data_IF_506614619096
#
_entry.id   IF_506614619096
#
_cell.length_a   1.000
_cell.length_b   1.000
_cell.length_c   1.000
_cell.angle_alpha   90.00
_cell.angle_beta   90.00
_cell.angle_gamma   90.00
#
_symmetry.space_group_name_H-M   'P 1'
#
loop_
_entity.id
_entity.type
_entity.pdbx_description
1 polymer ?
#
# COMPACT_ATOMS: atom_id res chain seq x y z
N UNK A 1 -39.28 -16.51 5.89
CA UNK A 1 -38.22 -15.46 5.09
C UNK A 1 -37.78 -14.60 6.09
N UNK A 2 -37.02 -14.69 6.79
CA UNK A 2 -36.13 -13.68 7.47
C UNK A 2 -34.52 -13.22 7.34
N UNK A 3 -34.63 -11.77 6.59
CA UNK A 3 -33.71 -10.97 6.23
C UNK A 3 -31.97 -11.55 6.80
N UNK A 4 -31.53 -12.28 5.57
CA UNK A 4 -29.88 -12.55 6.48
C UNK A 4 -29.52 -11.39 6.67
N UNK A 5 -28.09 -11.73 7.72
CA UNK A 5 -27.64 -10.82 8.38
C UNK A 5 -26.45 -10.08 7.45
N UNK A 6 -26.39 -8.96 7.23
CA UNK A 6 -25.01 -8.40 6.04
C UNK A 6 -24.24 -8.07 6.99
N UNK A 7 -23.98 -8.61 8.20
CA UNK A 7 -22.35 -8.50 9.01
C UNK A 7 -20.91 -9.21 8.12
N UNK A 8 -20.67 -9.72 7.38
CA UNK A 8 -19.78 -9.92 6.56
C UNK A 8 -18.91 -9.00 5.64
N UNK A 9 -19.34 -7.77 5.52
CA UNK A 9 -19.19 -7.31 3.67
C UNK A 9 -18.24 -5.64 4.31
N UNK A 10 -17.83 -5.42 5.71
CA UNK A 10 -17.79 -4.32 6.00
C UNK A 10 -16.61 -4.58 7.16
N UNK A 11 -15.70 -5.77 6.86
CA UNK A 11 -14.53 -5.40 8.43
C UNK A 11 -13.33 -5.17 7.44
N UNK A 12 -12.93 -4.52 6.23
CA UNK A 12 -11.89 -3.78 5.73
C UNK A 12 -11.82 -2.75 6.23
N UNK A 13 -11.63 -2.72 7.85
CA UNK A 13 -11.05 -1.53 9.04
C UNK A 13 -9.46 -1.83 8.75
N UNK A 14 -8.83 -0.32 9.37
CA UNK A 14 -7.54 -0.07 9.43
C UNK A 14 -7.67 -1.08 10.63
N UNK A 15 -5.91 -2.03 10.91
CA UNK A 15 -5.63 -2.45 12.00
C UNK A 15 -6.13 -1.84 13.37
N UNK A 16 -6.27 -0.29 13.63
CA UNK A 16 -7.37 -0.20 14.62
C UNK A 16 -8.68 -0.33 14.68
N UNK A 17 -9.28 -0.60 13.68
CA UNK A 17 -10.87 -1.16 14.02
C UNK A 17 -10.71 -2.75 13.88
N UNK A 18 -10.10 -3.64 13.79
CA UNK A 18 -9.97 -4.77 13.58
C UNK A 18 -10.11 -4.70 16.05
N UNK A 19 -8.88 -4.22 16.49
CA UNK A 19 -8.93 -4.15 17.60
C UNK A 19 -10.45 -3.09 19.04
N UNK A 20 -11.15 -2.66 17.86
CA UNK A 20 -11.66 -1.67 18.79
C UNK A 20 -13.26 -2.72 19.57
N UNK A 21 -12.90 -3.83 18.93
CA UNK A 21 -14.39 -5.09 19.23
C UNK A 21 -14.13 -5.96 20.25
N UNK A 22 -12.93 -5.81 21.22
CA UNK A 22 -12.81 -6.70 22.36
C UNK A 22 -12.20 -5.94 23.27
N UNK A 23 -12.41 -5.75 24.52
CA UNK A 23 -12.63 -4.54 25.50
C UNK A 23 -11.58 -5.75 26.11
N UNK A 24 -11.58 -6.39 26.59
CA UNK A 24 -10.09 -7.76 27.03
C UNK A 24 -8.83 -7.41 26.40
N UNK A 25 -9.01 -6.96 24.83
CA UNK A 25 -7.58 -6.57 24.40
C UNK A 25 -6.89 -5.72 23.81
N UNK A 26 -7.38 -4.33 24.50
CA UNK A 26 -6.92 -2.68 24.02
C UNK A 26 -7.21 -2.19 25.54
N UNK A 27 -5.86 -2.45 25.95
CA UNK A 27 -5.29 -0.61 26.07
C UNK A 27 -4.87 0.35 24.30
N UNK A 28 -5.50 1.23 24.20
CA UNK A 28 -4.97 1.76 23.58
C UNK A 28 -3.57 2.21 23.66
N UNK A 29 -2.53 2.00 22.84
CA UNK A 29 -1.72 1.79 22.67
C UNK A 29 -0.90 3.40 22.58
N UNK A 30 -0.80 4.47 23.95
CA UNK A 30 -1.02 5.99 23.54
C UNK A 30 0.52 5.98 23.59
N UNK A 31 0.61 6.85 22.70
CA UNK A 31 2.15 7.37 22.23
C UNK A 31 3.17 7.69 22.98
N UNK A 32 4.29 7.46 22.86
CA UNK A 32 4.81 6.52 21.42
C UNK A 32 4.76 5.12 21.23
N UNK A 33 3.88 4.55 21.92
CA UNK A 33 3.57 3.12 21.64
C UNK A 33 2.85 2.48 20.62
N UNK A 34 1.73 3.56 20.29
CA UNK A 34 1.17 3.36 18.83
C UNK A 34 1.75 2.49 17.56
N UNK A 35 3.52 3.15 17.31
CA UNK A 35 4.06 2.41 16.36
C UNK A 35 4.15 1.09 16.75
N UNK A 36 4.47 0.54 17.88
CA UNK A 36 4.77 -1.17 18.18
C UNK A 36 3.45 -1.21 17.84
N UNK A 37 2.25 -0.69 18.16
CA UNK A 37 0.95 -1.74 18.12
C UNK A 37 0.65 -2.12 16.38
N UNK A 38 1.18 -0.87 15.68
CA UNK A 38 0.92 -0.98 14.18
C UNK A 38 1.97 -1.91 13.88
N UNK A 39 2.84 -1.84 14.14
CA UNK A 39 4.10 -3.12 13.74
C UNK A 39 3.56 -4.36 13.86
N UNK A 40 3.38 -4.86 15.15
CA UNK A 40 2.50 -6.03 15.95
C UNK A 40 1.90 -6.31 15.46
N UNK A 41 0.01 -5.59 15.17
CA UNK A 41 -0.79 -5.85 14.28
C UNK A 41 -0.34 -6.05 13.02
N UNK A 42 0.68 -5.84 12.01
CA UNK A 42 0.96 -6.78 10.80
C UNK A 42 1.30 -7.69 11.12
N UNK A 43 2.26 -7.95 11.82
CA UNK A 43 2.78 -9.16 12.07
C UNK A 43 1.34 -10.35 12.50
N UNK A 44 0.81 -9.82 13.86
CA UNK A 44 -0.70 -10.45 14.06
C UNK A 44 -1.45 -11.07 12.84
N UNK A 45 -1.87 -10.03 12.06
CA UNK A 45 -2.34 -10.32 10.91
C UNK A 45 -1.83 -11.47 10.10
N UNK A 46 -0.70 -11.31 10.11
CA UNK A 46 0.35 -12.67 9.53
C UNK A 46 -0.11 -13.85 9.96
N UNK A 47 0.43 -13.60 10.95
CA UNK A 47 0.00 -15.32 11.83
C UNK A 47 -1.65 -16.03 11.76
N UNK A 48 -2.29 -15.21 11.87
CA UNK A 48 -3.88 -14.70 11.58
C UNK A 48 -4.42 -15.96 10.14
N UNK A 49 -3.68 -15.43 9.21
CA UNK A 49 -3.53 -15.27 7.92
C UNK A 49 -3.07 -17.20 7.64
N UNK A 50 -1.87 -17.23 8.28
CA UNK A 50 -1.35 -18.40 8.51
C UNK A 50 -2.28 -19.35 9.54
N UNK A 51 -2.96 -19.33 10.41
CA UNK A 51 -4.02 -19.94 11.23
C UNK A 51 -4.85 -20.42 9.86
N UNK A 52 -5.71 -19.53 9.32
CA UNK A 52 -6.59 -19.61 8.31
C UNK A 52 -6.12 -20.78 7.21
N UNK A 53 -5.11 -20.93 7.09
CA UNK A 53 -4.52 -21.99 6.12
C UNK A 53 -4.77 -23.42 6.57
N UNK A 54 -4.16 -23.53 8.19
CA UNK A 54 -4.34 -24.85 8.97
C UNK A 54 -5.16 -25.06 9.42
N UNK A 55 -6.36 -24.25 9.16
CA UNK A 55 -7.87 -24.43 9.65
C UNK A 55 -8.45 -24.73 8.17
N UNK A 56 -7.96 -24.59 7.11
CA UNK A 56 -8.65 -24.85 5.49
C UNK A 56 -7.09 -26.18 5.11
N UNK A 57 -6.16 -26.27 6.26
CA UNK A 57 -5.46 -27.90 5.28
C UNK A 57 -6.29 -28.96 6.08
N UNK A 58 -7.02 -28.76 7.56
CA UNK A 58 -7.28 -29.26 8.47
C UNK A 58 -9.18 -29.92 8.18
N UNK A 59 -9.34 -29.22 7.09
CA UNK A 59 -10.85 -29.53 6.27
C UNK A 59 -11.82 -28.72 7.19
N UNK A 60 -11.93 -27.45 6.84
CA UNK A 60 -13.10 -26.39 7.18
C UNK A 60 -14.41 -26.45 6.75
N UNK A 61 -15.61 -27.06 7.55
CA UNK A 61 -16.91 -27.65 6.86
C UNK A 61 -17.76 -26.26 7.34
N UNK A 62 -18.00 -25.64 6.78
CA UNK A 62 -18.47 -24.23 6.82
C UNK A 62 -20.58 -24.32 6.87
N UNK A 63 -20.86 -25.25 6.36
CA UNK A 63 -22.15 -25.98 6.37
C UNK A 63 -22.80 -26.75 7.68
N UNK A 64 -21.39 -27.40 8.22
CA UNK A 64 -21.34 -28.38 9.03
C UNK A 64 -22.48 -29.72 8.75
N UNK A 65 -21.93 -30.06 7.42
CA UNK A 65 -22.13 -31.53 6.88
C UNK A 65 -21.33 -32.41 6.98
N UNK A 66 -20.54 -31.82 7.64
CA UNK A 66 -19.10 -33.41 7.63
C UNK A 66 -17.91 -32.70 6.32
N UNK A 67 -18.21 -32.18 5.70
CA UNK A 67 -17.70 -32.49 4.43
C UNK A 67 -17.20 -30.80 4.07
N UNK A 68 -15.75 -31.12 4.23
CA UNK A 68 -14.68 -30.24 4.03
C UNK A 68 -15.53 -29.17 2.76
N UNK A 69 -15.16 -28.30 2.72
CA UNK A 69 -15.96 -27.14 1.85
C UNK A 69 -15.10 -26.42 0.95
N UNK A 70 -13.57 -25.95 1.30
CA UNK A 70 -12.37 -25.39 0.71
C UNK A 70 -11.54 -26.84 0.61
N UNK A 71 -10.81 -26.46 -0.38
CA UNK A 71 -9.51 -27.30 -1.55
C UNK A 71 -8.40 -26.35 -0.97
N UNK A 72 -7.91 -27.66 -0.13
CA UNK A 72 -6.12 -27.11 0.31
C UNK A 72 -5.18 -26.86 -0.61
N UNK A 73 -5.42 -27.87 -1.74
CA UNK A 73 -4.40 -28.11 -2.72
C UNK A 73 -4.51 -26.97 -4.04
N UNK A 74 -5.73 -26.08 -3.77
CA UNK A 74 -5.65 -24.70 -4.52
C UNK A 74 -6.19 -23.42 -3.50
N UNK A 75 -5.24 -22.95 -2.68
CA UNK A 75 -5.15 -21.76 -1.65
C UNK A 75 -4.36 -21.02 -2.53
N UNK A 76 -4.98 -19.83 -3.04
CA UNK A 76 -4.54 -18.23 -3.75
C UNK A 76 -4.68 -17.24 -3.00
N UNK A 77 -3.48 -16.24 -2.74
CA UNK A 77 -3.41 -15.06 -2.42
C UNK A 77 -3.74 -13.91 -3.22
N UNK A 78 -4.88 -13.19 -3.03
CA UNK A 78 -4.89 -11.88 -4.13
C UNK A 78 -5.03 -10.56 -2.36
N UNK A 79 -4.57 -9.80 -2.65
CA UNK A 79 -4.37 -8.21 -1.87
C UNK A 79 -4.17 -6.87 -3.02
N UNK A 80 -5.06 -5.49 -2.16
CA UNK A 80 -5.32 -4.71 -3.09
C UNK A 80 -4.84 -3.66 -1.82
N UNK A 81 -4.23 -2.53 -2.08
CA UNK A 81 -3.51 -1.58 -1.55
C UNK A 81 -2.64 -2.72 -0.21
N UNK A 82 -3.33 -1.67 1.26
CA UNK A 82 -3.29 -1.96 2.26
C UNK A 82 -3.12 -3.32 2.97
N UNK A 83 -4.13 -4.14 2.26
CA UNK A 83 -3.83 -5.96 1.75
C UNK A 83 -2.63 -6.30 1.81
N UNK A 84 -1.77 -5.35 1.47
CA UNK A 84 -0.57 -5.68 0.31
C UNK A 84 0.59 -6.00 1.68
N UNK A 85 0.56 -5.21 2.69
CA UNK A 85 1.53 -4.80 3.57
C UNK A 85 1.21 -6.24 5.11
N UNK A 86 0.01 -6.88 4.86
CA UNK A 86 0.20 -8.26 5.17
C UNK A 86 0.42 -9.14 4.59
N UNK A 87 0.31 -9.36 3.52
CA UNK A 87 -0.10 -10.17 2.50
C UNK A 87 1.55 -10.58 2.29
N UNK A 88 2.63 -9.54 1.93
CA UNK A 88 4.11 -9.90 1.27
C UNK A 88 4.69 -10.97 2.46
N UNK A 89 4.12 -10.04 3.81
CA UNK A 89 5.09 -11.34 5.31
C UNK A 89 4.62 -12.11 5.12
N UNK A 90 3.16 -12.83 5.08
CA UNK A 90 2.08 -13.50 4.79
C UNK A 90 3.11 -15.07 3.91
N UNK A 91 2.85 -14.35 2.51
CA UNK A 91 3.57 -14.95 1.60
C UNK A 91 4.87 -15.83 1.87
N UNK A 92 5.67 -14.79 2.37
CA UNK A 92 7.32 -14.97 2.74
C UNK A 92 7.42 -15.81 3.61
N UNK A 93 5.97 -15.97 4.61
CA UNK A 93 6.23 -17.03 5.61
C UNK A 93 5.51 -18.38 5.72
N UNK A 94 4.41 -18.50 5.18
CA UNK A 94 3.45 -19.24 4.68
C UNK A 94 3.90 -20.42 3.48
N UNK A 95 4.40 -21.79 4.02
CA UNK A 95 4.59 -22.69 2.60
C UNK A 95 3.56 -23.17 1.83
N UNK A 96 2.53 -23.31 2.47
CA UNK A 96 1.33 -23.58 1.98
C UNK A 96 0.96 -23.15 0.43
N UNK A 97 0.50 -21.28 0.21
CA UNK A 97 0.69 -20.88 -0.46
C UNK A 97 1.28 -20.29 -1.16
N UNK A 98 1.16 -21.09 -2.39
CA UNK A 98 2.14 -20.83 -3.79
C UNK A 98 2.36 -19.99 -4.44
N UNK A 99 0.48 -19.18 -4.69
CA UNK A 99 0.49 -18.11 -5.98
C UNK A 99 -0.10 -16.58 -5.17
N UNK A 100 0.36 -15.29 -5.61
CA UNK A 100 -0.15 -14.79 -4.93
C UNK A 100 -0.17 -13.34 -6.36
N UNK A 101 -1.10 -12.42 -5.64
CA UNK A 101 -1.06 -11.32 -6.63
C UNK A 101 -1.07 -9.80 -5.76
N UNK A 102 -0.44 -8.94 -5.93
CA UNK A 102 -0.62 -7.90 -5.29
C UNK A 102 -0.95 -6.77 -6.23
N UNK A 103 -1.78 -6.31 -6.00
CA UNK A 103 -2.30 -5.04 -6.55
C UNK A 103 -2.88 -3.28 -5.84
N UNK A 104 -1.80 -2.42 -6.46
CA UNK A 104 -1.32 -1.49 -5.66
C UNK A 104 -0.59 -1.51 -4.13
N UNK A 105 0.23 -2.49 -3.82
CA UNK A 105 1.12 -2.56 -2.94
C UNK A 105 2.17 -1.47 -2.75
N UNK A 106 2.34 -1.17 -1.72
CA UNK A 106 3.62 -0.01 -1.21
C UNK A 106 4.19 -0.53 0.06
N UNK A 107 5.60 -0.33 0.13
CA UNK A 107 6.28 -0.31 1.30
C UNK A 107 6.85 0.48 1.60
N UNK A 108 7.46 0.65 2.89
CA UNK A 108 7.53 1.36 3.82
C UNK A 108 6.41 2.33 4.19
N UNK A 109 6.03 2.77 5.58
CA UNK A 109 4.53 3.04 6.12
C UNK A 109 5.12 4.49 6.50
N UNK A 110 6.18 5.10 6.52
CA UNK A 110 6.61 6.50 6.64
C UNK A 110 6.13 7.01 5.41
N UNK A 111 7.36 6.38 4.41
CA UNK A 111 7.10 7.18 2.64
C UNK A 111 5.38 7.32 2.25
N UNK A 112 4.83 5.82 2.88
CA UNK A 112 3.29 6.28 2.38
C UNK A 112 2.46 7.51 3.33
N UNK A 113 2.67 7.36 4.35
CA UNK A 113 1.88 8.38 5.01
C UNK A 113 2.32 10.02 4.85
N UNK A 114 3.68 10.40 4.60
CA UNK A 114 4.48 11.74 4.70
C UNK A 114 5.17 11.95 4.12
N UNK A 115 6.00 11.13 3.21
CA UNK A 115 7.11 12.35 2.46
C UNK A 115 6.50 11.85 0.38
N UNK A 116 5.95 10.97 0.46
CA UNK A 116 5.63 10.86 -0.59
C UNK A 116 4.19 11.44 -1.31
N UNK A 117 3.06 10.89 -0.45
CA UNK A 117 2.07 10.83 -1.01
C UNK A 117 1.11 12.59 -0.89
N UNK A 118 0.65 12.68 -2.05
CA UNK A 118 0.15 13.93 -2.38
C UNK A 118 -1.22 14.47 -1.63
N UNK A 119 -0.66 15.22 -0.09
CA UNK A 119 -1.36 15.95 0.85
C UNK A 119 -2.03 14.68 1.96
N UNK A 120 -2.52 13.69 1.35
CA UNK A 120 -4.25 13.03 1.59
C UNK A 120 -3.59 12.17 2.80
N UNK A 121 -2.52 11.96 3.16
CA UNK A 121 -1.51 11.09 4.19
C UNK A 121 -0.80 11.59 5.23
N UNK A 122 -0.58 13.10 4.84
CA UNK A 122 0.20 14.03 5.68
C UNK A 122 -0.83 14.51 7.08
N UNK A 123 -1.77 14.64 6.94
CA UNK A 123 -3.04 15.25 8.24
C UNK A 123 -2.40 13.62 9.55
N UNK A 124 -2.26 12.55 8.93
CA UNK A 124 -2.13 11.11 9.70
C UNK A 124 -0.61 11.41 10.49
N UNK A 125 0.65 11.95 9.73
CA UNK A 125 1.51 12.13 10.25
C UNK A 125 1.71 13.31 11.30
N UNK A 126 0.94 14.42 10.82
CA UNK A 126 0.81 15.53 11.45
C UNK A 126 0.26 15.42 13.00
N UNK A 127 -0.89 14.64 12.89
CA UNK A 127 -1.63 13.78 14.39
C UNK A 127 -0.48 13.05 15.13
N UNK A 128 0.52 12.24 14.07
CA UNK A 128 1.30 11.45 14.86
C UNK A 128 2.53 12.44 15.78
N UNK A 129 2.82 12.92 15.17
CA UNK A 129 3.86 13.98 15.63
C UNK A 129 3.20 14.78 16.86
N UNK A 130 2.03 15.35 16.81
CA UNK A 130 0.90 16.00 17.54
C UNK A 130 0.52 15.11 19.00
N UNK A 131 0.36 14.06 19.24
CA UNK A 131 0.57 13.14 20.12
C UNK A 131 1.57 12.45 20.68
N UNK A 132 3.10 13.33 20.29
CA UNK A 132 4.31 12.98 20.94
C UNK A 132 4.45 13.79 21.98
N UNK A 133 5.55 13.46 22.79
CA UNK A 133 5.15 14.32 24.48
C UNK A 133 6.59 14.22 24.77
N UNK A 134 7.24 15.73 24.72
CA UNK A 134 6.69 16.67 23.74
C UNK A 134 5.91 16.69 22.43
N UNK A 135 5.33 17.40 21.80
CA UNK A 135 4.62 17.52 20.78
C UNK A 135 6.23 17.56 19.65
N UNK A 136 6.18 16.99 18.62
CA UNK A 136 7.01 17.41 17.71
C UNK A 136 6.04 18.68 16.75
N UNK A 137 5.58 19.30 16.87
CA UNK A 137 4.95 20.08 16.05
C UNK A 137 6.29 21.70 15.78
N UNK A 138 6.42 22.04 14.71
CA UNK A 138 7.10 23.39 14.80
C UNK A 138 6.38 24.42 13.66
N UNK A 139 6.39 25.23 14.24
CA UNK A 139 5.98 26.83 13.47
C UNK A 139 6.66 27.58 12.58
N UNK A 140 6.24 28.14 12.04
CA UNK A 140 5.15 28.15 11.23
C UNK A 140 5.38 26.56 10.33
N UNK A 141 4.33 25.88 10.44
CA UNK A 141 3.95 24.45 9.98
C UNK A 141 3.25 24.62 8.42
N UNK A 142 3.43 23.95 7.60
CA UNK A 142 3.30 23.40 5.92
C UNK A 142 1.75 23.56 5.76
N UNK A 143 0.89 25.09 5.05
CA UNK A 143 -0.37 24.63 5.19
C UNK A 143 -0.90 23.86 3.68
N UNK A 144 0.22 24.55 2.49
CA UNK A 144 -0.27 24.45 1.12
C UNK A 144 1.35 23.76 0.92
N UNK A 145 1.22 22.56 0.33
CA UNK A 145 2.28 21.99 -0.90
C UNK A 145 1.79 21.99 -2.00
N UNK A 146 2.18 22.32 -3.47
CA UNK A 146 1.94 22.47 -5.07
C UNK A 146 0.80 23.10 -5.05
N UNK A 147 0.12 24.14 -4.77
CA UNK A 147 -1.09 24.36 -4.27
C UNK A 147 -2.63 23.73 -3.49
N UNK A 148 -1.95 22.82 -3.06
CA UNK A 148 -2.95 22.19 -2.11
C UNK A 148 -3.12 22.27 -0.86
N UNK A 149 -4.20 22.29 -0.41
CA UNK A 149 -4.06 22.42 1.07
C UNK A 149 -4.17 21.18 2.14
N UNK A 150 -3.16 21.43 3.43
CA UNK A 150 -3.05 20.10 3.95
C UNK A 150 -3.78 20.59 5.10
N UNK A 151 -4.63 19.70 5.38
CA UNK A 151 -5.60 19.39 6.53
C UNK A 151 -4.74 18.94 7.63
N UNK A 152 -5.93 19.03 9.15
CA UNK A 152 -4.95 18.22 9.91
C UNK A 152 -3.92 19.31 10.94
N UNK A 153 -3.00 18.83 11.65
CA UNK A 153 -2.17 19.42 12.58
C UNK A 153 -0.68 19.72 11.58
N UNK A 154 -0.19 20.51 11.31
CA UNK A 154 0.57 21.08 10.79
C UNK A 154 2.35 21.02 11.28
N UNK A 155 2.92 20.84 10.05
CA UNK A 155 4.48 20.81 10.67
C UNK A 155 5.29 20.60 9.71
N UNK A 156 6.68 21.52 9.13
CA UNK A 156 7.81 21.75 8.36
C UNK A 156 8.95 20.75 8.56
N UNK A 157 9.13 20.09 7.48
CA UNK A 157 10.35 19.49 8.01
C UNK A 157 11.00 19.48 6.50
N UNK A 158 11.02 20.91 5.67
CA UNK A 158 11.54 20.61 4.45
C UNK A 158 11.41 20.11 3.35
N UNK A 159 10.27 19.24 3.33
CA UNK A 159 10.67 18.09 2.30
C UNK A 159 10.77 17.87 1.24
N UNK A 160 11.95 17.47 0.33
CA UNK A 160 12.35 17.31 -0.59
C UNK A 160 12.48 16.61 -1.49
N UNK A 161 11.33 15.42 -1.26
CA UNK A 161 11.33 14.03 -2.34
C UNK A 161 9.85 14.54 -3.29
N UNK A 162 10.21 15.10 -3.97
CA UNK A 162 9.92 15.56 -5.14
C UNK A 162 10.68 15.60 -6.14
N UNK A 163 10.31 15.44 -7.66
CA UNK A 163 11.11 14.83 -8.70
C UNK A 163 10.74 16.31 -9.34
N UNK A 164 9.57 17.37 -9.02
CA UNK A 164 9.65 18.24 -9.67
C UNK A 164 9.85 19.57 -8.88
N UNK A 165 10.62 20.36 -8.60
CA UNK A 165 11.38 21.38 -7.94
C UNK A 165 11.32 22.46 -9.18
N UNK A 166 11.46 23.61 -8.85
CA UNK A 166 10.98 24.11 -7.32
C UNK A 166 9.34 23.28 -7.19
N UNK A 167 9.49 23.34 -5.45
CA UNK A 167 8.36 22.79 -4.95
C UNK A 167 7.66 23.99 -4.13
N UNK A 168 6.43 24.87 -4.72
CA UNK A 168 5.78 26.02 -3.96
C UNK A 168 5.53 25.41 -2.75
N UNK A 169 5.50 25.68 -1.50
CA UNK A 169 5.28 25.49 -0.04
C UNK A 169 4.46 27.19 0.27
N UNK A 170 3.36 27.12 0.86
CA UNK A 170 3.00 28.05 2.10
C UNK A 170 2.70 27.23 3.04
N UNK A 171 2.92 28.57 4.41
CA UNK A 171 3.04 28.12 5.81
C UNK A 171 2.35 28.72 6.28
N UNK A 172 1.26 28.39 7.51
CA UNK A 172 0.21 28.62 8.09
C UNK A 172 0.17 30.52 8.36
N UNK A 173 1.52 30.73 8.65
CA UNK A 173 1.33 32.20 8.83
C UNK A 173 1.61 33.20 7.64
N UNK A 174 0.99 32.28 6.38
CA UNK A 174 0.86 33.51 5.36
C UNK A 174 2.03 33.08 4.42
N UNK A 175 3.02 32.87 5.40
CA UNK A 175 4.73 33.02 4.41
C UNK A 175 4.70 32.03 3.19
N UNK A 176 4.98 32.23 1.77
CA UNK A 176 5.39 31.29 0.41
C UNK A 176 6.72 31.30 0.33
N UNK A 177 7.29 30.02 -0.32
CA UNK A 177 8.42 29.90 -0.04
C UNK A 177 8.80 28.56 -1.79
N UNK A 178 9.70 28.98 -2.45
CA UNK A 178 9.75 27.45 -3.29
C UNK A 178 11.11 26.29 -2.57
N UNK A 179 11.00 25.18 -2.29
CA UNK A 179 11.57 24.60 -2.69
C UNK A 179 12.60 24.19 -3.49
N UNK A 180 13.89 24.07 -3.61
CA UNK A 180 14.94 23.98 -4.31
C UNK A 180 15.66 22.89 -4.00
N UNK A 181 16.72 22.54 -5.67
CA UNK A 181 17.94 21.63 -5.12
C UNK A 181 19.19 22.92 -4.75
N UNK A 182 19.76 22.45 -4.22
CA UNK A 182 19.83 21.38 -3.04
C UNK A 182 19.05 21.99 -1.50
N UNK A 183 18.48 21.02 -1.39
CA UNK A 183 17.19 20.83 -0.52
C UNK A 183 18.28 20.82 1.30
N UNK A 184 18.06 22.58 1.44
CA UNK A 184 18.64 22.31 3.17
C UNK A 184 17.63 22.57 4.02
N UNK A 185 17.94 21.80 4.82
CA UNK A 185 16.88 21.71 6.08
C UNK A 185 17.64 23.19 6.92
N UNK A 186 16.77 24.23 7.12
CA UNK A 186 17.00 25.23 7.73
C UNK A 186 16.11 25.59 8.73
N UNK A 187 14.49 24.80 8.84
CA UNK A 187 13.88 24.84 9.43
C UNK A 187 13.86 24.26 11.24
N UNK A 188 13.78 25.45 12.21
CA UNK A 188 14.12 24.87 13.54
C UNK A 188 13.21 23.71 13.20
N UNK A 189 13.67 22.52 14.13
CA UNK A 189 12.91 21.61 14.56
C UNK A 189 12.66 20.90 13.42
N UNK A 190 12.76 20.74 12.47
CA UNK A 190 12.50 19.66 11.20
C UNK A 190 13.39 18.46 11.64
N UNK A 191 15.12 19.07 11.80
CA UNK A 191 15.28 17.79 12.12
C UNK A 191 15.24 16.92 13.15
N UNK A 192 14.90 17.09 14.06
CA UNK A 192 13.64 15.95 15.32
C UNK A 192 12.50 15.69 14.74
N UNK A 193 12.06 16.12 13.38
CA UNK A 193 10.85 15.57 12.69
C UNK A 193 11.62 14.60 11.92
N UNK A 194 12.42 15.02 11.51
CA UNK A 194 13.35 13.78 10.29
C UNK A 194 13.57 12.08 11.19
N UNK A 195 14.29 12.88 12.17
CA UNK A 195 14.67 11.61 12.84
C UNK A 195 13.70 11.03 13.87
N UNK A 196 12.56 11.71 14.08
CA UNK A 196 10.91 10.37 14.43
C UNK A 196 10.47 9.91 13.31
N UNK A 197 10.46 10.34 12.03
CA UNK A 197 10.03 9.58 10.97
C UNK A 197 10.82 8.44 10.53
N UNK A 198 11.98 8.77 10.68
CA UNK A 198 12.95 7.64 10.60
C UNK A 198 13.45 6.65 11.76
N UNK A 199 12.71 6.89 12.64
CA UNK A 199 12.77 5.96 14.12
C UNK A 199 11.39 5.14 13.93
N UNK A 200 10.61 5.89 13.25
CA UNK A 200 9.21 5.32 13.03
C UNK A 200 9.74 4.13 12.26
N UNK A 201 10.03 4.68 10.86
CA UNK A 201 10.73 3.71 9.56
C UNK A 201 10.93 2.13 10.55
N UNK A 202 12.47 2.50 10.98
CA UNK A 202 12.80 1.55 11.54
C UNK A 202 12.42 0.93 12.45
N UNK A 203 11.59 1.25 13.14
CA UNK A 203 10.69 0.53 14.50
C UNK A 203 9.99 -0.44 13.94
N UNK A 204 8.72 0.23 12.51
CA UNK A 204 7.88 -1.06 11.95
C UNK A 204 8.68 -1.78 10.77
N UNK A 205 9.97 -1.77 10.64
CA UNK A 205 10.77 -2.91 9.92
C UNK A 205 10.05 -4.18 9.75
N UNK A 206 9.91 -4.82 10.75
CA UNK A 206 9.62 -6.70 10.95
C UNK A 206 7.83 -6.44 10.53
N UNK A 207 7.34 -5.54 10.79
CA UNK A 207 6.02 -5.42 10.01
C UNK A 207 5.51 -4.71 8.21
N UNK A 208 7.10 -4.50 8.09
CA UNK A 208 6.59 -4.18 6.42
C UNK A 208 7.16 -4.75 5.38
N UNK A 209 6.16 -4.52 4.59
CA UNK A 209 6.40 -5.57 3.01
C UNK A 209 7.48 -5.16 2.31
N UNK A 210 8.43 -4.24 2.52
CA UNK A 210 9.55 -4.01 1.75
C UNK A 210 10.68 -4.89 2.46
N UNK A 211 10.68 -5.22 3.78
CA UNK A 211 11.31 -6.21 3.97
C UNK A 211 11.57 -7.83 4.08
N UNK A 212 10.25 -8.06 3.14
CA UNK A 212 9.76 -9.80 2.82
C UNK A 212 9.79 -9.57 1.56
N UNK A 213 10.14 -8.80 0.61
CA UNK A 213 10.16 -8.27 -0.63
C UNK A 213 11.14 -9.89 -1.17
N UNK A 214 12.29 -9.49 -0.36
CA UNK A 214 12.98 -10.67 -1.23
C UNK A 214 12.78 -12.14 -0.74
N UNK A 215 12.18 -12.53 0.15
CA UNK A 215 11.86 -13.76 0.49
C UNK A 215 11.00 -14.15 0.15
N UNK A 216 10.05 -13.46 -1.20
CA UNK A 216 8.98 -14.01 -1.95
C UNK A 216 9.29 -15.02 -3.15
N UNK A 217 10.54 -14.32 -3.78
CA UNK A 217 11.45 -15.32 -4.97
C UNK A 217 12.74 -15.31 -4.64
N UNK A 218 12.91 -13.97 -4.84
CA UNK A 218 14.84 -13.74 -4.45
C UNK A 218 15.54 -14.82 -3.41
N UNK A 219 15.07 -14.66 -2.53
CA UNK A 219 15.96 -15.16 -0.91
C UNK A 219 15.12 -16.53 -0.55
N UNK A 220 13.94 -16.88 -0.75
CA UNK A 220 13.22 -18.01 0.34
C UNK A 220 13.84 -18.08 1.42
N UNK A 221 12.67 -17.95 2.18
CA UNK A 221 13.41 -18.92 3.81
C UNK A 221 13.30 -20.56 3.54
N UNK A 222 14.49 -20.64 4.79
CA UNK A 222 14.34 -22.15 4.92
C UNK A 222 12.89 -22.50 5.38
N UNK A 223 12.70 -23.83 4.20
CA UNK A 223 11.58 -24.66 4.38
C UNK A 223 10.35 -24.07 3.51
N UNK A 224 10.68 -22.92 2.95
CA UNK A 224 9.47 -22.29 2.34
C UNK A 224 9.84 -22.18 0.35
N UNK A 225 8.93 -22.58 -0.20
CA UNK A 225 9.78 -22.46 -1.71
C UNK A 225 9.08 -20.96 -2.15
N UNK A 226 9.92 -20.79 -3.16
CA UNK A 226 10.07 -19.48 -3.80
C UNK A 226 8.20 -19.18 -4.47
N UNK A 227 7.42 -18.19 -4.59
CA UNK A 227 6.35 -18.02 -4.77
C UNK A 227 6.21 -17.49 -6.10
N UNK A 228 5.34 -17.90 -6.95
CA UNK A 228 4.76 -17.07 -7.73
C UNK A 228 4.01 -15.67 -7.25
N UNK A 229 4.31 -14.73 -7.98
CA UNK A 229 3.47 -13.67 -7.48
C UNK A 229 3.46 -12.67 -8.54
N UNK A 230 2.84 -11.54 -8.88
CA UNK A 230 2.44 -10.44 -9.82
C UNK A 230 2.31 -9.50 -8.94
N UNK A 231 3.07 -8.49 -9.51
CA UNK A 231 2.57 -7.16 -8.89
C UNK A 231 1.85 -6.17 -10.38
N UNK A 232 0.60 -5.85 -9.77
CA UNK A 232 0.39 -4.50 -10.27
C UNK A 232 0.56 -2.96 -9.78
N UNK A 233 0.66 -2.36 -10.86
CA UNK A 233 0.37 -1.13 -10.22
C UNK A 233 0.62 0.02 -11.19
N UNK A 234 0.05 1.18 -10.46
CA UNK A 234 -0.25 2.38 -11.51
C UNK A 234 0.85 3.58 -11.83
N UNK A 235 0.95 4.62 -12.77
CA UNK A 235 1.22 5.32 -12.96
C UNK A 235 0.43 6.86 -11.79
N UNK A 236 1.17 7.32 -11.34
CA UNK A 236 0.73 8.49 -10.46
C UNK A 236 -0.52 7.85 -9.35
N UNK A 237 0.15 7.00 -9.16
CA UNK A 237 -0.60 6.46 -7.63
C UNK A 237 -0.32 7.62 -6.84
N UNK A 238 -1.88 8.26 -6.52
CA UNK A 238 -1.07 9.29 -4.75
C UNK A 238 -1.64 8.38 -3.45
N UNK A 239 -1.56 7.13 -2.93
CA UNK A 239 -1.53 6.58 -2.18
C UNK A 239 -0.44 5.43 -2.07
N UNK A 240 -0.36 4.69 -2.61
CA UNK A 240 1.04 3.66 -3.22
C UNK A 240 1.77 4.03 -4.02
N UNK A 241 2.24 5.29 -4.11
CA UNK A 241 3.09 5.58 -5.25
C UNK A 241 4.10 5.30 -5.90
N UNK A 242 4.83 5.43 -7.13
CA UNK A 242 5.52 4.54 -7.80
C UNK A 242 6.99 3.91 -7.00
N UNK A 243 7.31 5.14 -6.18
CA UNK A 243 9.21 4.56 -5.58
C UNK A 243 8.37 4.02 -4.39
N UNK A 244 7.10 4.05 -3.61
CA UNK A 244 7.03 3.02 -2.69
C UNK A 244 6.80 0.77 -3.03
N UNK A 245 5.98 1.23 -4.50
CA UNK A 245 5.83 -0.14 -5.26
C UNK A 245 7.80 -0.68 -5.94
N UNK A 246 8.35 0.31 -6.57
CA UNK A 246 9.15 -0.31 -6.97
C UNK A 246 10.52 -0.32 -6.15
N UNK A 247 10.45 0.37 -4.89
CA UNK A 247 11.23 -0.38 -3.95
C UNK A 247 10.81 -1.64 -4.00
N UNK A 248 9.81 -2.60 -3.67
CA UNK A 248 8.96 -4.20 -3.27
C UNK A 248 9.45 -4.74 -4.41
N UNK A 249 9.66 -4.06 -5.84
CA UNK A 249 9.89 -4.98 -7.04
C UNK A 249 11.34 -5.00 -7.47
N UNK A 250 12.20 -4.20 -6.86
CA UNK A 250 13.45 -4.00 -7.00
C UNK A 250 13.59 -4.86 -6.13
N UNK A 251 13.80 -4.88 -4.59
CA UNK A 251 14.07 -5.93 -3.21
C UNK A 251 13.66 -7.41 -3.18
N UNK A 252 12.71 -7.68 -4.50
CA UNK A 252 12.12 -9.32 -4.56
C UNK A 252 12.95 -9.49 -5.81
N UNK A 253 13.01 -8.59 -6.66
CA UNK A 253 13.12 -9.24 -7.99
C UNK A 253 12.18 -9.57 -8.93
N UNK A 254 11.40 -8.38 -8.86
CA UNK A 254 9.83 -8.88 -9.53
C UNK A 254 9.50 -8.01 -10.90
N UNK A 255 10.29 -7.43 -11.59
CA UNK A 255 10.06 -6.48 -12.39
C UNK A 255 9.96 -7.36 -13.98
N UNK A 256 10.01 -8.83 -14.36
CA UNK A 256 9.85 -9.45 -14.90
C UNK A 256 7.97 -10.19 -14.70
N UNK A 257 7.90 -9.61 -13.43
CA UNK A 257 6.58 -10.47 -12.76
C UNK A 257 5.57 -9.03 -12.54
N UNK A 258 6.06 -7.08 -13.19
CA UNK A 258 5.40 -6.55 -12.90
C UNK A 258 4.56 -6.06 -14.10
N UNK A 259 2.98 -5.84 -13.54
CA UNK A 259 1.98 -5.03 -14.42
C UNK A 259 2.62 -3.59 -13.89
N UNK A 260 2.42 -2.72 -15.11
CA UNK A 260 2.86 -1.58 -15.19
C UNK A 260 1.10 -1.01 -15.67
N UNK A 261 0.01 0.04 -14.91
CA UNK A 261 -0.66 0.97 -15.64
C UNK A 261 -0.29 2.08 -15.74
N UNK A 262 -0.61 2.73 -17.32
CA UNK A 262 -0.15 3.83 -17.75
C UNK A 262 -1.04 4.72 -17.72
N UNK A 263 -1.76 5.14 -16.56
CA UNK A 263 -2.97 6.01 -16.03
C UNK A 263 -2.53 7.25 -17.04
N UNK A 264 -1.47 8.24 -17.21
CA UNK A 264 -1.03 8.96 -17.86
C UNK A 264 -1.52 8.92 -19.43
N UNK A 265 -1.51 8.04 -19.60
CA UNK A 265 -1.87 7.35 -21.51
C UNK A 265 -3.85 7.53 -21.20
N UNK A 266 -3.97 6.70 -20.53
CA UNK A 266 -5.72 7.01 -20.40
C UNK A 266 -6.31 8.04 -20.23
N UNK A 267 -5.67 8.98 -19.15
CA UNK A 267 -6.17 10.22 -18.76
C UNK A 267 -5.34 11.24 -19.82
N UNK A 268 -4.92 11.12 -20.65
CA UNK A 268 -4.57 11.75 -22.00
C UNK A 268 -5.64 11.58 -23.17
N UNK A 269 -6.36 10.04 -23.17
CA UNK A 269 -7.45 9.97 -24.21
C UNK A 269 -8.95 9.95 -23.75
N UNK A 270 -8.44 9.94 -22.03
CA UNK A 270 -10.06 10.34 -21.93
C UNK A 270 -10.27 11.23 -20.23
N UNK A 271 -10.58 12.16 -19.98
CA UNK A 271 -10.46 12.75 -19.09
C UNK A 271 -10.82 12.75 -17.63
N UNK A 272 -12.11 11.84 -18.35
CA UNK A 272 -12.76 11.04 -16.97
C UNK A 272 -12.34 10.11 -16.18
N UNK A 273 -11.27 9.42 -16.90
CA UNK A 273 -10.39 8.79 -16.22
C UNK A 273 -9.50 9.06 -14.62
N UNK A 274 -9.98 8.26 -13.67
CA UNK A 274 -9.47 9.00 -12.35
C UNK A 274 -7.75 9.27 -12.22
N UNK A 275 -7.85 10.95 -11.57
CA UNK A 275 -6.38 11.37 -11.44
C UNK A 275 -6.04 10.55 -10.75
N UNK A 276 -6.50 9.84 -9.61
CA UNK A 276 -5.82 8.59 -8.72
C UNK A 276 -6.07 7.43 -9.02
N UNK A 277 -5.42 6.60 -9.58
CA UNK A 277 -5.69 5.22 -9.80
C UNK A 277 -5.40 3.78 -8.91
N UNK A 278 -5.57 4.62 -7.98
CA UNK A 278 -4.91 3.63 -6.90
C UNK A 278 -6.40 2.50 -6.49
N UNK A 279 -7.44 2.83 -6.99
CA UNK A 279 -8.43 1.58 -7.06
C UNK A 279 -9.08 1.70 -7.74
N UNK A 280 -8.37 1.75 -9.60
CA UNK A 280 -8.83 1.54 -10.64
C UNK A 280 -9.65 0.24 -10.87
N UNK A 281 -8.48 -0.87 -10.37
CA UNK A 281 -9.37 -2.14 -10.19
C UNK A 281 -10.81 -2.76 -9.54
N UNK A 282 -11.15 -2.21 -8.91
CA UNK A 282 -12.57 -2.15 -8.28
C UNK A 282 -13.85 -1.16 -9.37
N UNK A 283 -13.15 -0.77 -10.11
CA UNK A 283 -14.07 0.09 -11.13
C UNK A 283 -14.65 -0.60 -11.97
N UNK A 284 -14.57 -2.09 -12.26
CA UNK A 284 -15.60 -2.83 -13.72
C UNK A 284 -17.15 -2.24 -13.21
N UNK A 285 -17.69 -1.54 -12.17
CA UNK A 285 -18.95 -1.38 -12.26
C UNK A 285 -19.34 0.45 -12.79
N UNK A 286 -18.02 0.94 -13.47
CA UNK A 286 -17.70 2.29 -13.82
C UNK A 286 -19.11 2.52 -14.92
N UNK A 287 -19.30 4.08 -15.12
CA UNK A 287 -19.91 4.13 -16.03
C UNK A 287 -19.37 4.56 -17.15
N UNK A 288 -18.24 4.84 -17.05
CA UNK A 288 -17.16 4.99 -18.11
C UNK A 288 -16.24 3.82 -18.82
N UNK A 289 -16.72 3.38 -19.57
CA UNK A 289 -16.26 2.64 -20.67
C UNK A 289 -14.87 1.95 -20.90
N UNK A 290 -14.20 3.27 -20.70
CA UNK A 290 -12.17 2.94 -20.67
C UNK A 290 -11.93 2.45 -18.72
N UNK A 291 -12.48 3.64 -17.77
CA UNK A 291 -12.37 2.63 -16.87
C UNK A 291 -12.82 1.58 -16.81
N UNK A 292 -13.82 1.03 -17.22
CA UNK A 292 -14.42 -0.79 -16.78
C UNK A 292 -13.83 -0.91 -17.55
N UNK A 293 -13.35 -0.89 -18.29
CA UNK A 293 -12.17 -2.07 -19.61
C UNK A 293 -11.18 -1.91 -18.79
N UNK A 294 -10.23 -1.21 -18.46
CA UNK A 294 -9.19 -1.22 -17.57
C UNK A 294 -9.29 -2.14 -16.28
N UNK A 295 -10.24 -1.91 -15.32
CA UNK A 295 -10.58 -2.48 -14.33
C UNK A 295 -10.99 -3.97 -14.66
N UNK A 296 -11.99 -4.31 -15.71
CA UNK A 296 -11.56 -5.68 -16.31
C UNK A 296 -10.65 -6.24 -16.71
N UNK A 297 -9.34 -5.61 -17.59
CA UNK A 297 -8.24 -6.34 -17.65
C UNK A 297 -7.27 -6.63 -16.60
N UNK A 298 -7.40 -5.94 -15.53
CA UNK A 298 -7.07 -6.48 -14.31
C UNK A 298 -7.42 -7.32 -14.00
N UNK A 299 -8.55 -7.88 -13.73
CA UNK A 299 -9.32 -8.97 -12.87
C UNK A 299 -9.22 -10.09 -13.80
N UNK A 300 -9.52 -10.05 -15.20
CA UNK A 300 -9.13 -10.82 -15.92
C UNK A 300 -7.35 -11.19 -15.81
N UNK A 301 -6.55 -10.51 -15.47
CA UNK A 301 -4.99 -11.01 -15.41
C UNK A 301 -5.39 -11.82 -14.26
N UNK A 302 -5.69 -11.31 -13.13
CA UNK A 302 -5.51 -12.01 -11.71
C UNK A 302 -6.17 -13.33 -11.82
N UNK A 303 -7.53 -13.38 -12.88
CA UNK A 303 -8.03 -14.49 -12.50
C UNK A 303 -7.59 -15.79 -13.55
N UNK A 304 -6.83 -15.20 -14.83
CA UNK A 304 -5.61 -16.21 -15.66
C UNK A 304 -4.73 -16.96 -14.50
N UNK A 305 -4.11 -16.07 -14.19
CA UNK A 305 -2.95 -16.04 -13.09
C UNK A 305 -3.46 -16.95 -12.04
N UNK A 306 -4.21 -16.91 -11.62
CA UNK A 306 -5.09 -18.33 -10.19
C UNK A 306 -5.30 -19.62 -11.34
N UNK A 307 -6.12 -19.53 -11.94
CA UNK A 307 -6.43 -20.43 -12.92
C UNK A 307 -5.40 -21.28 -13.91
N UNK A 308 -3.94 -20.66 -14.19
CA UNK A 308 -2.81 -21.76 -14.57
C UNK A 308 -2.14 -21.99 -13.32
N UNK A 309 -2.65 -21.70 -11.65
CA UNK A 309 -1.43 -21.60 -10.87
C UNK A 309 0.42 -20.93 -11.17
N UNK A 310 -0.14 -20.03 -11.34
CA UNK A 310 0.55 -18.89 -11.41
C UNK A 310 1.86 -19.26 -12.26
N UNK A 311 1.43 -19.65 -13.61
CA UNK A 311 2.27 -19.85 -14.92
C UNK A 311 2.10 -19.05 -15.60
N UNK A 312 0.82 -18.36 -16.04
CA UNK A 312 0.67 -17.01 -17.05
C UNK A 312 0.65 -16.03 -16.35
N UNK A 313 0.87 -15.21 -17.43
CA UNK A 313 0.79 -13.37 -16.98
C UNK A 313 -0.03 -13.01 -18.22
N UNK A 314 -1.13 -12.96 -18.53
CA UNK A 314 -1.34 -11.87 -19.77
C UNK A 314 -1.41 -10.55 -19.77
N UNK A 315 -1.40 -10.31 -20.70
CA UNK A 315 -1.19 -8.33 -20.79
C UNK A 315 -2.39 -8.37 -20.78
N UNK A 316 -2.88 -7.16 -19.94
CA UNK A 316 -4.63 -6.61 -19.68
C UNK A 316 -4.58 -6.14 -20.55
N UNK A 317 -6.20 -5.98 -21.15
CA UNK A 317 -6.71 -5.06 -22.13
C UNK A 317 -7.11 -3.76 -21.40
N UNK A 318 -7.40 -2.87 -22.27
CA UNK A 318 -6.94 -2.40 -23.38
C UNK A 318 -5.41 -2.46 -23.07
N UNK A 319 -4.88 -3.12 -24.40
CA UNK A 319 -3.39 -3.54 -23.91
C UNK A 319 -2.34 -1.96 -23.95
N UNK A 320 -2.52 -0.87 -24.76
CA UNK A 320 -2.22 0.26 -24.92
C UNK A 320 -1.68 0.92 -23.72
N UNK A 321 -2.17 0.50 -22.71
CA UNK A 321 -2.40 0.95 -21.30
C UNK A 321 -1.59 0.41 -20.14
N UNK A 322 -1.29 -0.64 -21.16
CA UNK A 322 -0.68 -1.77 -19.95
C UNK A 322 0.91 -2.02 -20.58
N UNK A 323 1.79 -2.03 -18.98
CA UNK A 323 3.09 -2.51 -19.54
C UNK A 323 3.23 -4.17 -18.98
N UNK A 324 3.78 -5.01 -19.67
CA UNK A 324 3.76 -6.64 -18.71
C UNK A 324 4.73 -7.54 -19.51
N UNK A 325 5.76 -7.68 -19.24
CA UNK A 325 6.46 -6.97 -18.01
C UNK A 325 6.56 -5.69 -17.80
N UNK A 326 6.74 -4.80 -16.78
CA UNK A 326 7.20 -3.24 -16.93
C UNK A 326 8.77 -2.92 -17.37
N UNK A 327 8.84 -2.08 -17.88
CA UNK A 327 10.04 -1.58 -19.03
C UNK A 327 10.71 -0.91 -18.06
N UNK A 328 12.14 -1.57 -18.03
CA UNK A 328 13.29 -0.26 -17.51
C UNK A 328 13.80 1.07 -17.76
N UNK A 329 14.01 1.94 -16.93
CA UNK A 329 13.96 1.76 -16.02
C UNK A 329 12.31 1.60 -15.17
N UNK A 330 12.88 1.80 -13.71
CA UNK A 330 11.43 1.19 -13.05
C UNK A 330 11.02 2.64 -12.89
N UNK A 331 9.63 3.10 -12.91
CA UNK A 331 9.40 4.58 -12.70
C UNK A 331 9.60 5.43 -11.19
N UNK A 332 10.53 5.71 -10.73
CA UNK A 332 10.19 6.27 -9.26
C UNK A 332 10.01 7.72 -9.60
N UNK A 333 9.66 8.63 -10.40
CA UNK A 333 9.03 9.83 -10.42
C UNK A 333 7.77 10.32 -9.55
N UNK A 334 7.29 11.04 -8.63
CA UNK A 334 6.57 11.65 -7.85
C UNK A 334 5.52 12.47 -9.11
N UNK A 335 5.50 12.35 -9.91
CA UNK A 335 4.75 13.06 -11.10
C UNK A 335 3.16 12.50 -11.02
N UNK A 336 2.48 12.96 -10.44
CA UNK A 336 1.35 12.59 -10.51
C UNK A 336 0.37 13.31 -11.65
N UNK A 337 -0.59 12.99 -12.29
CA UNK A 337 -1.38 14.01 -13.24
C UNK A 337 -1.81 14.95 -12.19
N UNK A 338 -1.75 16.05 -14.24
CA UNK A 338 -2.14 17.27 -13.78
C UNK A 338 -3.80 17.10 -13.17
#
# INVERSE_FOLDING_TARGET
MEAGDTRYGQQAGTAEQIHAGDPRRHVAATPPRAIISRRDGSRQTTVDLMQLVREIDVGMDVHGDGIADLDPAHIYFFSHSFGGSFGAPFLAVEPSVGVGVFNAIGGGWVDKAGRLSAGSQRPGIGSSLAARVPPLLNSPGVAELDGAPIAGPRFNENMPLRDRLPLPVRLEDGTSYEIQSPVINTVPGAMAIQEELENQQWVTQAGNPLAYAPHLRKQPLAGVPAKSVIIQFNKGDMTANNPMTTAIVRAGDLADRTTYYRNDLAFADDPNVPKNPHTILNSIGSADPLVAAIARGYQEQIATFFETDGQEVIHPAPSQYFEVPIQSPLPEDLNYLP
#
